data_IF_703398941597
#
_entry.id   IF_703398941597
#
_cell.length_a   1.000
_cell.length_b   1.000
_cell.length_c   1.000
_cell.angle_alpha   90.00
_cell.angle_beta   90.00
_cell.angle_gamma   90.00
#
_symmetry.space_group_name_H-M   'P 1'
#
loop_
_entity.id
_entity.type
_entity.pdbx_description
1 polymer ?
#
# COMPACT_ATOMS: atom_id res chain seq x y z
N UNK A 1 3.06 -8.41 13.21
CA UNK A 1 3.44 -7.20 12.29
C UNK A 1 2.73 -5.88 12.22
N UNK A 2 3.31 -4.95 12.40
CA UNK A 2 3.15 -3.94 11.78
C UNK A 2 2.50 -3.64 10.60
N UNK A 3 1.11 -3.46 10.94
CA UNK A 3 0.33 -3.12 9.50
C UNK A 3 0.53 -1.94 8.89
N UNK A 4 1.21 -1.61 8.23
CA UNK A 4 1.34 0.01 7.19
C UNK A 4 -0.22 0.06 6.57
N UNK A 5 -0.56 0.91 6.29
CA UNK A 5 -2.01 1.65 5.64
C UNK A 5 -1.46 1.38 3.95
N UNK A 6 -2.42 1.94 3.10
CA UNK A 6 -2.35 2.15 1.94
C UNK A 6 -1.68 3.89 1.88
N UNK A 7 -2.75 4.32 2.73
CA UNK A 7 -2.25 6.24 2.75
C UNK A 7 -1.19 6.30 3.35
N UNK A 8 -0.15 5.85 4.31
CA UNK A 8 0.91 5.51 4.48
C UNK A 8 1.99 5.36 3.68
N UNK A 9 1.57 4.50 2.78
CA UNK A 9 2.14 4.04 1.12
C UNK A 9 3.01 5.18 0.16
N UNK A 10 1.12 5.73 0.10
CA UNK A 10 1.47 7.11 -0.39
C UNK A 10 1.78 8.20 -0.33
N UNK A 11 1.76 8.42 1.29
CA UNK A 11 2.72 9.45 1.49
C UNK A 11 4.19 9.69 1.80
N UNK A 12 4.54 8.04 1.72
CA UNK A 12 6.01 7.29 1.73
C UNK A 12 6.68 7.61 0.20
N UNK A 13 6.05 7.57 -0.52
CA UNK A 13 6.02 7.77 -2.26
C UNK A 13 6.50 9.08 -2.36
N UNK A 14 5.45 10.11 -1.81
CA UNK A 14 5.49 11.23 -1.99
C UNK A 14 6.89 12.10 -1.65
N UNK A 15 6.92 11.07 -0.42
CA UNK A 15 8.37 11.72 0.33
C UNK A 15 9.76 11.17 -0.82
N UNK A 16 9.54 10.21 -1.28
CA UNK A 16 10.72 9.73 -2.27
C UNK A 16 10.78 10.24 -3.74
N UNK A 17 9.67 11.03 -4.13
CA UNK A 17 9.15 11.75 -5.32
C UNK A 17 10.20 13.12 -4.96
N UNK A 18 9.76 13.65 -3.59
CA UNK A 18 10.56 14.58 -3.08
C UNK A 18 12.11 14.84 -3.04
N UNK A 19 12.28 13.50 -3.07
CA UNK A 19 14.17 13.36 -2.75
C UNK A 19 14.72 12.82 -1.70
N UNK A 20 13.67 12.24 -0.47
CA UNK A 20 13.62 11.92 0.59
C UNK A 20 14.56 10.26 0.08
N UNK A 21 15.54 9.82 0.88
CA UNK A 21 15.88 8.56 0.44
C UNK A 21 15.17 7.81 0.61
N UNK A 22 14.64 5.75 0.22
CA UNK A 22 13.79 5.21 0.35
C UNK A 22 14.01 4.66 1.69
N UNK A 23 15.67 4.62 2.25
CA UNK A 23 15.55 4.17 3.75
C UNK A 23 15.21 5.23 4.55
N UNK A 24 15.02 6.08 4.81
CA UNK A 24 14.58 7.43 5.71
C UNK A 24 13.01 7.06 5.43
N UNK A 25 12.44 7.04 4.22
CA UNK A 25 11.56 6.76 3.85
C UNK A 25 10.31 5.77 4.78
N UNK A 26 11.41 4.70 4.62
CA UNK A 26 10.85 3.27 4.75
C UNK A 26 10.48 3.40 6.50
N UNK A 27 11.50 4.13 7.61
CA UNK A 27 11.51 4.32 8.74
C UNK A 27 10.62 5.15 9.13
N UNK A 28 10.45 6.49 8.69
CA UNK A 28 9.54 7.25 8.90
C UNK A 28 8.23 6.84 8.82
N UNK A 29 7.32 6.25 7.56
CA UNK A 29 6.28 5.56 7.47
C UNK A 29 5.88 4.35 7.94
N UNK A 30 7.11 3.62 8.11
CA UNK A 30 6.89 2.10 8.69
C UNK A 30 6.68 1.34 8.13
N UNK A 31 7.02 1.70 6.20
CA UNK A 31 6.40 0.61 5.06
C UNK A 31 7.77 0.25 4.70
N UNK A 32 7.74 -1.21 4.68
CA UNK A 32 8.75 -2.11 3.88
C UNK A 32 9.42 -1.45 2.85
N UNK A 33 10.88 -1.31 2.54
CA UNK A 33 11.50 -0.91 1.74
C UNK A 33 11.09 -1.87 0.55
N UNK A 34 11.09 -2.73 0.54
CA UNK A 34 10.39 -3.97 -0.58
C UNK A 34 8.97 -3.73 -1.36
N UNK A 35 8.28 -3.15 -0.52
CA UNK A 35 6.99 -2.60 -0.85
C UNK A 35 6.94 -1.09 -1.82
N UNK A 36 7.68 -0.50 -1.10
CA UNK A 36 7.94 1.44 -1.44
C UNK A 36 8.85 0.34 -3.23
N UNK A 37 9.63 -0.55 -3.07
CA UNK A 37 10.37 -0.24 -4.55
C UNK A 37 9.45 -0.65 -5.33
N UNK A 38 8.31 -2.35 -4.55
CA UNK A 38 7.46 -2.49 -5.80
C UNK A 38 6.37 -1.50 -6.39
N UNK A 39 6.14 -0.60 -5.24
CA UNK A 39 5.20 0.48 -5.81
C UNK A 39 6.17 1.54 -6.71
N UNK A 40 6.99 1.90 -6.86
CA UNK A 40 7.81 2.32 -7.57
C UNK A 40 7.95 2.14 -9.31
N UNK A 41 8.09 0.63 -9.08
CA UNK A 41 8.17 0.16 -10.50
C UNK A 41 6.45 -0.33 -10.66
N UNK A 42 5.72 0.09 -9.94
CA UNK A 42 4.17 0.09 -10.80
C UNK A 42 3.20 -0.82 -10.57
N UNK A 43 3.52 -1.60 -8.92
CA UNK A 43 2.56 -2.55 -8.92
C UNK A 43 1.91 -2.09 -8.37
N UNK A 44 0.38 -2.84 -8.10
CA UNK A 44 -0.63 -2.06 -7.58
C UNK A 44 -0.62 -3.41 -6.01
N UNK A 45 -1.62 -2.67 -5.16
CA UNK A 45 -1.21 -2.82 -3.84
C UNK A 45 -2.32 -4.42 -4.00
N UNK A 46 -2.40 -4.96 -3.48
CA UNK A 46 -2.59 -6.80 -3.37
C UNK A 46 -4.23 -6.88 -3.33
N UNK A 47 -4.73 -5.43 -2.48
CA UNK A 47 -6.39 -5.91 -2.82
C UNK A 47 -6.70 -5.19 -4.56
N UNK A 48 -6.70 -4.54 -5.05
CA UNK A 48 -6.67 -4.07 -5.96
C UNK A 48 -6.09 -5.03 -6.93
N UNK A 49 -5.17 -5.78 -6.96
CA UNK A 49 -4.50 -7.00 -7.85
C UNK A 49 -5.72 -8.06 -7.87
N UNK A 50 -6.28 -8.69 -6.44
CA UNK A 50 -6.94 -9.43 -6.48
C UNK A 50 -8.63 -9.30 -6.57
N UNK A 51 -9.15 -7.73 -6.38
CA UNK A 51 -10.77 -7.83 -6.51
C UNK A 51 -11.51 -8.84 -7.65
N UNK A 52 -10.81 -8.94 -8.31
CA UNK A 52 -11.58 -9.88 -9.34
C UNK A 52 -11.45 -10.98 -9.67
N UNK A 53 -10.55 -11.66 -8.19
CA UNK A 53 -10.63 -13.05 -7.88
C UNK A 53 -11.49 -13.13 -6.20
N UNK A 54 -12.32 -11.92 -5.93
CA UNK A 54 -13.04 -12.54 -4.75
C UNK A 54 -13.96 -12.58 -4.90
N UNK A 55 -15.11 -13.73 -4.30
CA UNK A 55 -15.81 -14.35 -4.52
C UNK A 55 -17.24 -13.56 -4.62
N UNK A 56 -16.94 -12.62 -3.17
CA UNK A 56 -18.02 -11.53 -3.01
C UNK A 56 -18.02 -9.92 -3.86
N UNK A 57 -18.71 -9.54 -4.03
CA UNK A 57 -18.79 -8.17 -4.22
C UNK A 57 -18.67 -7.16 -3.96
N UNK A 58 -17.76 -6.23 -3.85
CA UNK A 58 -17.27 -5.07 -2.86
C UNK A 58 -18.64 -4.87 -2.02
N UNK A 59 -20.11 -4.98 -2.63
CA UNK A 59 -21.08 -4.23 -2.12
C UNK A 59 -21.91 -5.56 -0.89
N UNK A 60 -21.47 -6.54 -1.30
CA UNK A 60 -21.68 -8.13 -0.34
C UNK A 60 -20.47 -7.57 0.94
N UNK A 61 -18.99 -7.94 0.85
CA UNK A 61 -18.37 -7.52 1.31
C UNK A 61 -18.37 -6.37 2.93
N UNK A 62 -19.17 -4.96 2.08
CA UNK A 62 -19.64 -4.13 2.96
C UNK A 62 -20.46 -4.47 4.10
N UNK A 63 -21.66 -5.00 3.67
CA UNK A 63 -22.70 -5.71 4.24
C UNK A 63 -22.24 -6.62 5.75
N UNK A 64 -21.22 -7.38 5.32
CA UNK A 64 -20.32 -8.17 6.35
C UNK A 64 -19.91 -7.57 7.62
N UNK A 65 -19.44 -6.57 7.03
CA UNK A 65 -18.41 -4.83 7.94
C UNK A 65 -19.02 -4.38 9.67
N UNK A 66 -20.67 -4.81 9.12
CA UNK A 66 -21.59 -4.12 10.61
C UNK A 66 -21.34 -5.01 12.08
#
# INVERSE_FOLDING_TARGET
MKQYTEDEVIQALNDITNGVSTRTTSRRWGVPRSTLISRIKGHQPRQEAFQDLQRLSASQEASLAT
#
